data_IF_073091031314
#
_entry.id   IF_073091031314
#
_cell.length_a   1.000
_cell.length_b   1.000
_cell.length_c   1.000
_cell.angle_alpha   90.00
_cell.angle_beta   90.00
_cell.angle_gamma   90.00
#
_symmetry.space_group_name_H-M   'P 1'
#
loop_
_entity.id
_entity.type
_entity.pdbx_description
1 polymer ?
#
# COMPACT_ATOMS: atom_id res chain seq x y z
N UNK A 1 4.77 -8.82 20.01
CA UNK A 1 4.86 -9.00 17.91
C UNK A 1 4.05 -7.48 18.06
N UNK A 2 4.60 -6.47 17.28
CA UNK A 2 3.87 -5.25 17.03
C UNK A 2 2.93 -5.95 16.13
N UNK A 3 2.16 -4.94 15.33
CA UNK A 3 1.07 -4.68 14.59
C UNK A 3 1.43 -4.00 13.18
N UNK A 4 0.62 -4.26 11.95
CA UNK A 4 0.62 -3.47 11.35
C UNK A 4 -0.53 -2.69 11.41
N UNK A 5 -0.61 -1.06 11.32
CA UNK A 5 -1.76 0.30 11.31
C UNK A 5 -1.24 0.70 9.52
N UNK A 6 -2.48 0.22 8.57
CA UNK A 6 -2.80 1.06 7.80
C UNK A 6 -3.05 2.26 7.86
N UNK A 7 -2.84 3.41 6.93
CA UNK A 7 -4.01 4.66 7.02
C UNK A 7 -4.09 5.09 5.76
N UNK A 8 -5.04 5.24 5.02
CA UNK A 8 -5.51 5.66 3.70
C UNK A 8 -7.04 5.14 3.42
N UNK A 9 -7.03 5.51 1.82
CA UNK A 9 -8.12 4.84 1.15
C UNK A 9 -8.40 3.36 1.27
N UNK A 10 -9.76 3.01 1.46
CA UNK A 10 -10.47 1.38 1.05
C UNK A 10 -11.85 1.97 0.22
N UNK A 11 -11.91 1.49 -0.72
CA UNK A 11 -12.79 1.97 -1.68
C UNK A 11 -13.42 1.01 -3.01
N UNK A 12 -14.25 1.17 -3.72
CA UNK A 12 -15.24 0.10 -4.52
C UNK A 12 -14.48 -0.08 -5.45
N UNK A 13 -13.64 -1.06 -6.12
CA UNK A 13 -13.36 -0.77 -7.53
C UNK A 13 -13.96 -1.29 -8.98
N UNK A 14 -15.07 -0.70 -9.49
CA UNK A 14 -15.97 -1.46 -10.50
C UNK A 14 -15.01 -2.19 -11.82
N UNK A 15 -14.65 -2.85 -11.36
CA UNK A 15 -14.11 -3.97 -12.78
C UNK A 15 -15.23 -4.50 -13.94
N UNK A 16 -14.69 -3.89 -15.50
CA UNK A 16 -15.95 -4.09 -16.00
C UNK A 16 -15.58 -5.95 -16.84
N UNK A 17 -16.76 -6.10 -17.27
CA UNK A 17 -16.72 -7.64 -17.65
C UNK A 17 -16.11 -7.83 -19.03
N UNK A 18 -16.69 -6.57 -20.08
CA UNK A 18 -16.15 -6.59 -21.11
C UNK A 18 -15.42 -5.98 -20.87
N UNK A 19 -14.05 -6.94 -21.98
CA UNK A 19 -12.79 -5.95 -22.05
C UNK A 19 -12.78 -5.17 -23.74
N UNK A 20 -11.37 -5.08 -23.41
CA UNK A 20 -11.30 -3.61 -24.97
C UNK A 20 -11.93 -2.49 -25.30
N UNK A 21 -13.02 -1.88 -24.49
CA UNK A 21 -14.41 -1.12 -24.92
C UNK A 21 -14.03 0.52 -24.10
N UNK A 22 -14.50 0.98 -24.56
CA UNK A 22 -14.13 2.59 -23.65
C UNK A 22 -15.12 2.46 -22.01
N UNK A 23 -15.05 3.07 -20.96
CA UNK A 23 -16.15 2.97 -20.34
C UNK A 23 -17.14 3.31 -20.26
N UNK A 24 -17.81 4.25 -20.93
CA UNK A 24 -18.35 4.82 -21.83
C UNK A 24 -19.35 3.83 -22.09
N UNK A 25 -18.96 2.77 -22.67
CA UNK A 25 -19.96 1.89 -23.83
C UNK A 25 -19.93 0.91 -22.89
N UNK A 26 -19.10 0.73 -21.33
CA UNK A 26 -18.99 -0.87 -20.23
C UNK A 26 -20.67 -0.65 -19.95
N UNK A 27 -21.56 -1.80 -20.05
CA UNK A 27 -22.69 -2.33 -19.38
C UNK A 27 -22.66 -3.15 -18.10
N UNK A 28 -21.53 -3.66 -17.85
CA UNK A 28 -21.55 -4.38 -16.88
C UNK A 28 -20.48 -4.23 -15.88
N UNK A 29 -20.31 -4.59 -14.60
CA UNK A 29 -19.46 -4.62 -13.55
C UNK A 29 -19.33 -5.01 -12.80
N UNK A 30 -18.10 -5.85 -12.05
CA UNK A 30 -17.62 -6.57 -10.92
C UNK A 30 -17.67 -5.67 -10.44
N UNK A 31 -18.21 -5.61 -8.49
CA UNK A 31 -17.66 -4.86 -7.98
C UNK A 31 -16.61 -5.68 -6.71
N UNK A 32 -15.48 -5.05 -6.80
CA UNK A 32 -14.49 -5.48 -5.65
C UNK A 32 -14.09 -4.57 -4.73
N UNK A 33 -13.49 -4.62 -3.67
CA UNK A 33 -13.23 -4.24 -2.68
C UNK A 33 -11.61 -3.59 -3.19
N UNK A 34 -10.78 -2.28 -3.06
CA UNK A 34 -9.53 -1.32 -3.82
C UNK A 34 -9.33 -0.70 -2.16
N UNK A 35 -7.96 -0.40 -2.89
CA UNK A 35 -7.82 0.81 -2.19
C UNK A 35 -6.21 0.24 -1.64
N UNK A 36 -5.02 1.10 -2.19
CA UNK A 36 -3.61 0.32 -2.08
C UNK A 36 -3.90 -0.05 0.04
N UNK A 37 -3.97 1.00 0.91
CA UNK A 37 -3.58 0.79 2.10
C UNK A 37 -4.35 -0.51 2.93
N UNK A 38 -5.35 -0.56 2.46
CA UNK A 38 -6.05 -1.60 2.67
C UNK A 38 -6.00 -2.96 2.22
N UNK A 39 -4.98 -2.88 1.49
CA UNK A 39 -5.24 -4.35 0.24
C UNK A 39 -3.20 -4.51 1.41
N UNK A 40 -2.59 -3.86 1.41
CA UNK A 40 -1.89 -4.25 2.37
C UNK A 40 -1.72 -4.66 3.69
N UNK A 41 -3.10 -4.41 4.31
CA UNK A 41 -3.73 -4.33 5.50
C UNK A 41 -4.24 -5.99 5.53
N UNK A 42 -5.03 -5.94 4.49
CA UNK A 42 -5.44 -7.05 4.30
C UNK A 42 -4.59 -8.43 3.72
N UNK A 43 -3.40 -8.52 3.45
CA UNK A 43 -2.19 -8.79 3.00
C UNK A 43 -1.59 -9.50 4.29
N UNK A 44 -1.33 -8.43 4.91
CA UNK A 44 -0.89 -8.88 6.11
C UNK A 44 -1.94 -9.69 7.42
N UNK A 45 -3.02 -9.14 7.43
CA UNK A 45 -3.72 -9.74 8.18
C UNK A 45 -4.17 -11.66 7.21
N UNK A 46 -4.04 -11.75 5.82
CA UNK A 46 -4.28 -13.05 5.49
C UNK A 46 -2.85 -14.00 5.90
N UNK A 47 -1.71 -13.48 5.81
CA UNK A 47 -0.16 -14.21 6.42
C UNK A 47 -0.44 -14.44 7.96
N UNK A 48 -1.37 -14.23 8.69
CA UNK A 48 -1.47 -14.57 10.06
C UNK A 48 -0.57 -13.18 11.21
N UNK A 49 -0.66 -11.83 10.34
CA UNK A 49 -0.31 -10.97 11.32
C UNK A 49 -1.36 -10.19 11.55
N UNK A 50 -1.50 -9.11 13.13
CA UNK A 50 -2.18 -8.14 13.38
C UNK A 50 -2.64 -7.21 12.55
N UNK A 51 -2.99 -6.86 11.82
CA UNK A 51 -3.52 -5.43 10.96
C UNK A 51 -4.76 -4.97 11.32
N UNK A 52 -4.81 -3.61 11.06
CA UNK A 52 -6.00 -2.53 10.92
C UNK A 52 -5.97 -1.71 9.84
N UNK A 53 -7.12 -1.19 9.87
CA UNK A 53 -7.24 -0.12 9.35
C UNK A 53 -7.47 1.36 9.70
N UNK A 54 -6.87 2.41 9.53
CA UNK A 54 -7.51 3.58 9.58
C UNK A 54 -7.83 4.35 8.36
N UNK A 55 -9.34 4.82 8.82
CA UNK A 55 -10.12 5.13 6.82
C UNK A 55 -11.77 5.59 7.83
N UNK A 56 -12.00 6.60 6.96
CA UNK A 56 -13.19 7.01 7.05
C UNK A 56 -13.88 6.21 5.67
N UNK A 57 -15.30 6.12 5.66
CA UNK A 57 -16.31 4.98 4.86
C UNK A 57 -17.44 6.01 4.88
N UNK A 58 -18.52 6.08 3.79
CA UNK A 58 -19.79 6.79 3.94
C UNK A 58 -20.82 5.70 4.96
N UNK A 59 -21.80 6.24 5.30
CA UNK A 59 -23.04 5.52 5.47
C UNK A 59 -23.59 5.45 4.90
N UNK A 60 -23.04 4.30 3.95
CA UNK A 60 -24.15 3.64 2.61
C UNK A 60 -23.78 2.32 2.97
N UNK A 61 -24.56 1.76 1.38
CA UNK A 61 -24.48 0.08 1.35
C UNK A 61 -22.81 -0.13 0.66
N UNK A 62 -22.14 0.64 0.59
CA UNK A 62 -20.63 0.02 -0.20
C UNK A 62 -19.64 0.50 1.28
N UNK A 63 -19.97 1.45 2.25
CA UNK A 63 -19.15 1.18 3.64
C UNK A 63 -20.00 0.13 4.31
N UNK A 64 -20.69 -0.15 4.24
CA UNK A 64 -21.27 -1.51 5.15
C UNK A 64 -20.55 -2.87 4.02
N UNK A 65 -20.62 -3.18 2.91
CA UNK A 65 -19.87 -3.86 2.42
C UNK A 65 -18.30 -3.90 2.61
N UNK A 66 -17.43 -2.89 2.74
CA UNK A 66 -16.17 -2.99 2.89
C UNK A 66 -15.47 -3.49 3.96
N UNK A 67 -16.69 -2.65 5.41
CA UNK A 67 -16.85 -3.54 6.59
C UNK A 67 -16.72 -4.62 6.84
N UNK A 68 -17.62 -5.60 6.40
CA UNK A 68 -18.07 -6.93 5.74
C UNK A 68 -16.57 -7.35 5.47
N UNK A 69 -16.37 -7.51 4.13
CA UNK A 69 -15.21 -7.69 3.54
C UNK A 69 -13.63 -7.41 3.87
N UNK A 70 -13.47 -6.45 4.66
CA UNK A 70 -12.28 -6.56 5.59
C UNK A 70 -12.41 -6.94 7.16
N UNK A 71 -13.29 -7.43 7.52
CA UNK A 71 -13.40 -8.04 8.62
C UNK A 71 -13.05 -9.48 8.13
N UNK A 72 -13.70 -10.14 6.97
CA UNK A 72 -14.00 -11.65 6.45
C UNK A 72 -12.27 -11.79 6.26
N UNK A 73 -11.61 -10.43 5.86
CA UNK A 73 -9.87 -11.03 5.27
C UNK A 73 -9.01 -10.75 7.02
N UNK A 74 -9.89 -10.75 8.40
CA UNK A 74 -9.29 -10.80 9.46
C UNK A 74 -8.57 -8.88 10.02
N UNK A 75 -8.82 -8.20 9.23
CA UNK A 75 -8.57 -6.59 9.17
C UNK A 75 -9.13 -6.58 10.16
N UNK A 76 -8.23 -5.74 11.60
CA UNK A 76 -9.69 -4.83 12.89
C UNK A 76 -10.10 -3.96 11.93
N UNK A 77 -11.09 -3.80 12.16
CA UNK A 77 -12.20 -2.54 11.63
C UNK A 77 -12.12 -1.06 12.71
N UNK A 78 -11.74 -1.53 14.02
CA UNK A 78 -12.34 -0.73 15.01
C UNK A 78 -11.84 0.79 15.05
N UNK A 79 -10.77 0.85 14.21
CA UNK A 79 -10.10 2.39 13.46
C UNK A 79 -11.07 3.15 12.51
N UNK A 80 -12.15 2.57 11.79
CA UNK A 80 -12.39 2.99 10.87
C UNK A 80 -13.96 4.15 11.28
N UNK A 81 -13.73 4.94 11.33
CA UNK A 81 -15.14 5.74 11.10
C UNK A 81 -16.04 6.00 10.18
N UNK A 82 -17.69 6.36 10.55
CA UNK A 82 -18.34 6.63 9.24
C UNK A 82 -18.77 7.80 9.29
N UNK A 83 -19.37 8.33 8.27
CA UNK A 83 -19.61 10.02 8.25
C UNK A 83 -21.14 10.10 7.15
N UNK A 84 -21.83 10.45 6.94
CA UNK A 84 -22.94 11.15 6.41
C UNK A 84 -22.42 12.08 4.99
N UNK A 85 -21.38 12.75 5.62
CA UNK A 85 -21.22 14.09 5.01
C UNK A 85 -20.66 13.66 3.38
N UNK A 86 -20.69 12.50 3.01
CA UNK A 86 -19.82 11.96 1.74
C UNK A 86 -19.73 10.75 1.64
N UNK A 87 -20.32 10.22 0.66
CA UNK A 87 -20.06 8.65 0.10
C UNK A 87 -18.82 8.01 0.19
N UNK A 88 -18.73 6.44 0.45
CA UNK A 88 -17.73 5.73 0.19
C UNK A 88 -17.38 5.90 -1.47
N UNK A 89 -16.32 6.37 -1.35
CA UNK A 89 -14.84 6.53 -2.17
C UNK A 89 -15.21 5.12 -3.48
N UNK A 90 -15.41 5.39 -4.62
CA UNK A 90 -16.05 4.34 -5.84
C UNK A 90 -14.79 5.00 -7.28
N UNK A 91 -14.30 3.85 -7.60
CA UNK A 91 -12.94 3.77 -8.70
C UNK A 91 -13.39 3.10 -9.87
N UNK A 92 -14.14 3.17 -10.89
CA UNK A 92 -14.06 2.28 -12.32
C UNK A 92 -13.38 2.48 -13.09
N UNK A 93 -12.92 0.98 -13.35
CA UNK A 93 -11.80 0.77 -14.62
C UNK A 93 -12.41 0.15 -15.76
N UNK A 94 -11.38 0.82 -16.56
CA UNK A 94 -11.65 0.27 -18.29
C UNK A 94 -10.13 -0.63 -18.67
N UNK A 95 -10.49 -1.82 -19.52
CA UNK A 95 -9.56 -2.57 -19.85
C UNK A 95 -9.47 -2.25 -21.29
N UNK A 96 -8.26 -1.44 -22.06
CA UNK A 96 -8.10 -1.08 -23.05
C UNK A 96 -7.56 -2.54 -23.98
N UNK A 97 -7.61 -2.83 -25.22
CA UNK A 97 -7.35 -3.73 -25.64
C UNK A 97 -6.14 -3.94 -25.79
N UNK A 98 -4.86 -3.19 -25.82
CA UNK A 98 -3.61 -3.17 -25.10
C UNK A 98 -3.23 -3.34 -24.31
N UNK A 99 -4.35 -3.61 -22.93
CA UNK A 99 -3.95 -3.81 -21.43
C UNK A 99 -4.31 -2.74 -20.90
N UNK A 100 -3.74 -1.93 -21.30
CA UNK A 100 -3.38 -0.95 -20.02
C UNK A 100 -4.87 -0.20 -19.30
N UNK A 101 -4.94 0.35 -18.08
CA UNK A 101 -5.86 0.62 -17.76
C UNK A 101 -6.46 1.86 -17.42
N UNK A 102 -7.88 2.41 -17.46
CA UNK A 102 -8.20 3.66 -17.20
C UNK A 102 -9.08 3.51 -16.50
N UNK A 103 -8.84 4.84 -15.48
CA UNK A 103 -9.59 4.64 -14.17
C UNK A 103 -10.27 6.44 -13.80
N UNK A 104 -11.38 6.14 -13.52
CA UNK A 104 -12.81 7.16 -13.02
C UNK A 104 -12.89 6.97 -11.46
N UNK A 105 -12.43 8.00 -10.95
CA UNK A 105 -12.36 8.36 -9.54
C UNK A 105 -13.41 9.02 -9.21
N UNK A 106 -14.74 8.42 -8.34
CA UNK A 106 -15.91 9.28 -7.66
C UNK A 106 -15.40 9.73 -6.44
N UNK A 107 -14.82 10.51 -6.26
CA UNK A 107 -13.62 10.95 -5.04
C UNK A 107 -13.73 12.61 -4.61
N UNK A 108 -15.08 13.20 -5.20
CA UNK A 108 -14.83 14.73 -4.87
C UNK A 108 -16.37 15.15 -4.06
N UNK A 109 -15.34 15.50 -3.08
CA UNK A 109 -15.09 14.34 -1.75
C UNK A 109 -15.60 13.18 -1.78
N UNK A 110 -14.56 12.07 -1.30
CA UNK A 110 -15.45 11.14 -0.61
C UNK A 110 -15.12 10.94 0.61
N UNK A 111 -15.70 9.84 1.84
CA UNK A 111 -15.46 9.69 3.21
C UNK A 111 -14.53 9.86 3.45
N UNK A 112 -13.11 9.07 2.81
CA UNK A 112 -11.93 8.83 3.44
C UNK A 112 -11.23 9.90 3.19
N UNK A 113 -11.97 11.23 2.59
CA UNK A 113 -10.88 12.43 2.56
C UNK A 113 -11.30 13.36 3.73
N UNK A 114 -12.54 13.12 4.04
CA UNK A 114 -12.87 13.33 5.36
C UNK A 114 -12.17 13.29 6.89
N UNK A 115 -11.39 12.83 7.12
CA UNK A 115 -10.78 12.13 8.18
C UNK A 115 -10.15 13.19 8.28
N UNK A 116 -10.30 13.17 10.08
CA UNK A 116 -9.51 14.64 10.60
C UNK A 116 -8.12 14.19 11.26
N UNK A 117 -7.07 15.29 11.60
CA UNK A 117 -6.28 14.86 12.49
C UNK A 117 -6.83 14.43 13.70
N UNK A 118 -8.11 15.19 14.21
CA UNK A 118 -8.82 14.88 15.82
C UNK A 118 -9.32 13.33 15.77
N UNK A 119 -9.57 12.66 14.76
CA UNK A 119 -9.94 11.67 15.06
C UNK A 119 -9.44 10.63 15.21
N UNK A 120 -7.79 10.75 15.23
CA UNK A 120 -6.52 9.99 15.46
C UNK A 120 -6.30 9.81 16.65
N UNK A 121 -5.93 8.59 17.50
CA UNK A 121 -6.32 8.53 18.73
C UNK A 121 -4.47 7.72 19.15
N UNK A 122 -3.63 8.95 19.24
CA UNK A 122 -2.40 8.62 20.38
C UNK A 122 -2.23 6.83 20.72
N UNK A 123 -3.08 6.61 21.14
CA UNK A 123 -3.18 5.07 21.79
C UNK A 123 -3.49 3.89 20.88
N UNK A 124 -3.82 4.46 19.46
CA UNK A 124 -3.54 3.11 18.60
C UNK A 124 -2.33 2.93 18.56
N UNK A 125 -1.11 3.37 18.77
CA UNK A 125 0.02 3.49 18.25
C UNK A 125 1.16 2.91 19.24
N UNK A 126 1.70 1.58 19.65
CA UNK A 126 2.61 1.06 20.33
C UNK A 126 4.27 0.57 19.74
N UNK A 127 5.25 0.41 21.15
CA UNK A 127 6.37 0.12 20.11
C UNK A 127 6.63 -1.18 19.94
N UNK A 128 6.98 -0.75 17.98
CA UNK A 128 7.30 -2.07 17.62
C UNK A 128 6.10 -2.35 16.49
N UNK A 129 4.97 -1.55 16.33
CA UNK A 129 3.72 -1.49 15.34
C UNK A 129 4.58 -0.83 14.13
N UNK A 130 3.99 -0.95 13.35
CA UNK A 130 4.28 -0.39 11.71
C UNK A 130 3.28 0.36 10.89
N UNK A 131 3.18 1.72 11.26
CA UNK A 131 2.23 2.24 10.56
C UNK A 131 2.95 2.47 9.03
N UNK A 132 2.21 2.22 7.97
CA UNK A 132 1.86 2.24 6.27
C UNK A 132 1.03 2.68 5.94
N UNK A 133 1.38 3.42 4.89
CA UNK A 133 0.70 4.39 3.97
C UNK A 133 1.16 4.63 2.51
N UNK A 134 0.15 4.97 1.53
CA UNK A 134 0.52 5.82 0.41
C UNK A 134 0.01 6.80 0.47
N UNK A 135 0.35 7.56 -1.40
CA UNK A 135 0.25 8.75 -1.35
C UNK A 135 -1.26 9.61 -2.10
N UNK A 136 -1.89 8.49 -1.86
CA UNK A 136 -3.24 8.15 -2.87
C UNK A 136 -3.93 9.20 -1.84
N UNK A 137 -3.80 9.59 -0.84
CA UNK A 137 -4.34 10.43 0.67
C UNK A 137 -3.92 11.44 0.64
N UNK A 138 -2.76 11.58 0.26
CA UNK A 138 -2.03 12.88 0.92
C UNK A 138 -2.60 14.44 -0.29
N UNK A 139 -3.59 13.88 -0.94
CA UNK A 139 -4.03 15.33 -1.63
C UNK A 139 -4.32 16.36 -1.12
N UNK A 140 -5.10 17.60 -1.11
CA UNK A 140 -5.13 18.56 -0.08
C UNK A 140 -6.45 18.34 0.31
N UNK A 141 -6.39 17.89 1.82
CA UNK A 141 -7.58 17.28 2.40
C UNK A 141 -7.43 17.19 3.57
N UNK A 142 -8.52 17.34 4.60
CA UNK A 142 -8.44 16.79 5.95
C UNK A 142 -7.53 15.69 6.34
N UNK A 143 -7.89 14.89 5.18
CA UNK A 143 -7.26 13.05 5.39
C UNK A 143 -5.62 13.62 5.47
N UNK A 144 -5.01 14.35 4.82
CA UNK A 144 -3.40 14.68 4.95
C UNK A 144 -3.07 15.28 6.10
N UNK A 145 -3.89 15.63 6.98
CA UNK A 145 -3.66 16.39 8.30
C UNK A 145 -3.33 15.30 8.75
N UNK A 146 -4.78 14.32 8.80
CA UNK A 146 -4.75 13.17 9.43
C UNK A 146 -3.33 11.42 9.65
N UNK A 147 -2.89 11.66 8.03
CA UNK A 147 -1.74 11.09 7.81
C UNK A 147 -0.73 11.67 8.51
N UNK A 148 -0.24 12.86 8.84
CA UNK A 148 0.61 13.61 9.78
C UNK A 148 0.26 13.69 11.17
N UNK A 149 -0.72 13.40 11.33
CA UNK A 149 -0.77 13.64 13.27
C UNK A 149 -0.19 11.94 13.47
N UNK A 150 -0.95 10.58 12.52
CA UNK A 150 -0.74 9.48 12.53
C UNK A 150 0.75 8.93 12.64
N UNK A 151 1.45 9.92 11.34
CA UNK A 151 3.03 9.41 11.48
C UNK A 151 3.45 10.12 12.91
N UNK A 152 3.35 11.28 13.07
CA UNK A 152 3.73 12.09 14.43
C UNK A 152 3.60 10.87 15.92
N UNK A 153 2.52 10.44 15.93
CA UNK A 153 2.27 9.40 17.26
C UNK A 153 2.82 8.39 16.95
N UNK A 154 2.51 7.63 16.22
CA UNK A 154 3.68 6.25 15.60
C UNK A 154 4.89 6.53 15.99
N UNK A 155 5.78 7.67 16.18
CA UNK A 155 6.66 7.69 15.96
C UNK A 155 7.12 8.00 16.99
N UNK A 156 5.91 8.67 17.87
CA UNK A 156 6.24 9.64 19.62
C UNK A 156 6.19 7.77 20.37
N UNK A 157 5.32 6.54 19.98
CA UNK A 157 5.29 5.76 20.61
C UNK A 157 6.59 4.59 20.22
N UNK A 158 7.40 4.64 19.31
CA UNK A 158 8.19 3.98 18.58
C UNK A 158 8.34 2.94 17.75
N UNK A 159 7.05 3.45 17.01
CA UNK A 159 6.47 2.80 15.89
C UNK A 159 7.32 2.84 14.72
N UNK A 160 7.66 1.96 13.69
CA UNK A 160 8.32 1.96 12.43
C UNK A 160 7.44 2.91 11.11
N UNK A 161 7.69 3.33 10.89
CA UNK A 161 6.80 3.88 9.62
C UNK A 161 7.18 3.73 8.09
N UNK A 162 6.30 3.02 7.49
CA UNK A 162 6.43 2.62 6.12
C UNK A 162 5.77 3.33 4.95
N UNK A 163 6.20 3.99 3.86
CA UNK A 163 5.52 4.84 2.75
C UNK A 163 5.88 3.78 1.32
N UNK A 164 4.67 3.50 0.80
CA UNK A 164 4.91 3.13 -0.69
C UNK A 164 4.38 4.62 -1.90
N UNK A 165 4.72 5.26 -2.38
CA UNK A 165 4.04 6.05 -3.01
C UNK A 165 2.88 5.98 -3.97
N UNK A 166 3.16 4.85 -4.25
CA UNK A 166 2.27 4.51 -5.56
C UNK A 166 1.20 5.35 -5.97
N UNK A 167 2.13 5.96 -7.52
CA UNK A 167 1.71 7.08 -7.78
C UNK A 167 0.50 6.79 -8.46
N UNK A 168 -0.75 7.07 -8.18
CA UNK A 168 -2.24 7.29 -9.29
C UNK A 168 -2.51 8.99 -9.71
N UNK A 169 -1.17 9.75 -10.57
CA UNK A 169 -1.77 10.85 -11.53
C UNK A 169 -3.03 10.47 -11.53
N UNK A 170 -3.88 10.68 -12.20
CA UNK A 170 -5.09 10.92 -12.28
C UNK A 170 -6.05 11.49 -10.96
N UNK A 171 -5.87 11.30 -9.64
CA UNK A 171 -6.00 11.74 -8.55
C UNK A 171 -5.47 13.00 -7.94
N UNK A 172 -4.86 13.32 -8.79
CA UNK A 172 -3.96 14.59 -8.34
C UNK A 172 -4.02 15.90 -9.50
N UNK A 173 -3.93 16.96 -9.38
CA UNK A 173 -4.60 18.18 -9.77
C UNK A 173 -3.12 18.61 -10.88
N UNK A 174 -2.16 18.13 -10.38
CA UNK A 174 -0.80 18.00 -11.29
C UNK A 174 0.10 16.92 -10.97
N UNK A 175 0.47 16.45 -11.91
CA UNK A 175 2.25 15.63 -11.91
C UNK A 175 3.16 16.18 -10.93
N UNK A 176 3.12 17.59 -10.87
CA UNK A 176 4.25 18.24 -10.41
C UNK A 176 3.67 18.31 -8.45
N UNK A 177 2.35 18.57 -8.44
CA UNK A 177 1.57 18.59 -7.02
C UNK A 177 1.80 16.83 -6.38
N UNK A 178 1.64 16.20 -6.93
CA UNK A 178 2.33 14.51 -7.05
C UNK A 178 3.61 14.41 -6.16
N UNK A 179 4.32 14.83 -7.28
CA UNK A 179 5.88 14.26 -6.95
C UNK A 179 6.13 15.52 -5.82
N UNK A 180 5.36 16.26 -5.69
CA UNK A 180 6.04 17.56 -4.34
C UNK A 180 5.58 16.87 -2.90
N UNK A 181 4.30 16.31 -3.00
CA UNK A 181 3.97 15.66 -1.79
C UNK A 181 4.54 14.67 -1.37
N UNK A 182 4.91 14.26 -2.77
CA UNK A 182 5.74 12.50 -2.21
C UNK A 182 7.20 12.90 -1.95
N UNK A 183 7.80 14.05 -2.20
CA UNK A 183 9.20 14.35 -1.72
C UNK A 183 9.07 14.74 -0.33
N UNK A 184 7.74 15.61 0.11
CA UNK A 184 7.24 15.89 1.53
C UNK A 184 7.81 14.87 2.49
N UNK A 185 6.56 13.91 2.04
CA UNK A 185 6.87 12.80 2.89
C UNK A 185 7.53 11.51 3.35
N UNK A 186 8.48 11.86 2.30
CA UNK A 186 9.62 10.90 2.23
C UNK A 186 10.54 10.77 3.19
N UNK A 187 11.03 11.73 3.78
CA UNK A 187 12.26 12.23 4.76
C UNK A 187 11.46 11.73 5.83
N UNK A 188 9.98 11.71 6.24
CA UNK A 188 9.16 11.07 7.70
C UNK A 188 8.95 9.32 7.60
N UNK A 189 9.15 8.96 6.67
CA UNK A 189 9.71 7.60 6.77
C UNK A 189 10.73 6.43 6.85
N UNK A 190 10.62 5.44 7.24
CA UNK A 190 12.02 4.79 8.01
C UNK A 190 12.02 3.99 6.70
N UNK A 191 11.10 3.56 5.95
CA UNK A 191 11.10 2.26 5.19
C UNK A 191 10.10 3.07 3.87
N UNK A 192 10.91 2.94 2.62
CA UNK A 192 10.32 3.71 1.18
C UNK A 192 10.45 3.06 0.77
N UNK A 193 9.46 2.42 -0.07
CA UNK A 193 9.49 1.28 -0.96
C UNK A 193 8.69 2.01 -2.44
N UNK A 194 9.74 1.96 -3.50
CA UNK A 194 9.33 2.52 -4.70
C UNK A 194 9.82 1.45 -6.12
N UNK A 195 8.87 1.56 -7.15
CA UNK A 195 8.96 0.81 -8.44
C UNK A 195 9.92 1.50 -9.37
N UNK A 196 10.17 0.66 -10.02
CA UNK A 196 10.90 1.28 -11.34
C UNK A 196 10.51 2.08 -11.86
N UNK A 197 9.13 2.20 -12.21
CA UNK A 197 7.89 3.08 -12.94
C UNK A 197 7.91 4.36 -12.24
N UNK A 198 8.05 4.15 -11.05
CA UNK A 198 7.87 5.50 -10.14
C UNK A 198 9.25 6.37 -9.57
N UNK A 199 10.30 5.64 -9.95
CA UNK A 199 11.65 6.14 -9.68
C UNK A 199 12.18 7.64 -9.97
N UNK A 200 12.14 7.56 -11.22
CA UNK A 200 12.58 8.68 -12.12
C UNK A 200 11.35 10.16 -12.18
N UNK A 201 10.53 9.04 -12.02
CA UNK A 201 8.75 10.42 -11.84
C UNK A 201 9.24 11.06 -10.46
N UNK A 202 9.10 10.23 -9.32
CA UNK A 202 9.46 11.14 -7.98
C UNK A 202 10.78 11.58 -7.44
N UNK A 203 12.15 11.00 -8.34
CA UNK A 203 13.48 11.88 -7.86
C UNK A 203 13.75 13.01 -9.26
N UNK A 204 13.39 12.74 -10.26
CA UNK A 204 13.64 13.64 -11.42
C UNK A 204 15.39 12.97 -11.92
N UNK A 205 15.23 12.14 -11.45
CA UNK A 205 17.35 11.62 -11.89
C UNK A 205 16.98 9.84 -12.47
N UNK A 206 17.20 10.24 -13.57
CA UNK A 206 17.25 9.01 -14.77
C UNK A 206 18.15 8.05 -14.24
N UNK A 207 19.41 8.22 -13.79
CA UNK A 207 20.62 7.59 -12.91
C UNK A 207 20.10 6.66 -11.85
N UNK A 208 19.54 5.18 -12.20
CA UNK A 208 19.24 4.45 -11.27
C UNK A 208 19.84 4.57 -9.14
N UNK A 209 20.99 4.71 -9.51
CA UNK A 209 21.91 4.49 -8.26
C UNK A 209 22.05 5.91 -7.85
N UNK A 210 21.97 7.47 -8.31
CA UNK A 210 22.13 8.05 -7.44
C UNK A 210 20.37 8.63 -7.40
N UNK A 211 19.21 8.29 -8.06
CA UNK A 211 17.58 8.03 -7.65
C UNK A 211 17.50 7.97 -6.78
N UNK A 212 17.90 6.42 -6.40
CA UNK A 212 17.94 5.58 -5.11
C UNK A 212 18.98 6.27 -3.99
N UNK A 213 19.93 6.90 -4.26
CA UNK A 213 20.79 7.33 -3.05
C UNK A 213 20.06 8.72 -2.91
N UNK A 214 19.28 8.95 -3.29
CA UNK A 214 18.52 10.45 -3.24
C UNK A 214 17.19 10.71 -2.28
N UNK A 215 16.70 9.19 -2.18
CA UNK A 215 15.53 9.18 -1.15
C UNK A 215 16.20 8.79 0.23
N UNK A 216 17.09 8.25 0.86
CA UNK A 216 17.93 9.05 2.12
C UNK A 216 17.88 9.80 2.26
N UNK A 217 16.87 10.57 2.90
CA UNK A 217 16.64 11.98 3.65
C UNK A 217 15.88 11.86 4.54
N UNK A 218 16.21 12.77 5.86
CA UNK A 218 15.01 12.82 7.19
C UNK A 218 15.53 11.54 7.97
N UNK A 219 14.38 10.96 7.97
CA UNK A 219 14.55 9.40 8.79
C UNK A 219 14.47 8.18 8.16
N UNK A 220 14.43 7.85 6.66
CA UNK A 220 14.57 6.89 5.70
C UNK A 220 15.76 5.94 6.28
N UNK A 221 15.63 5.25 6.54
CA UNK A 221 16.49 3.60 7.26
C UNK A 221 17.33 2.71 5.87
N UNK A 222 15.46 2.72 5.11
CA UNK A 222 15.52 1.58 4.07
C UNK A 222 14.64 1.72 3.11
N UNK A 223 15.27 1.65 1.38
CA UNK A 223 14.67 1.95 0.17
C UNK A 223 14.51 0.46 -0.03
N UNK A 224 13.12 -0.19 -0.44
CA UNK A 224 12.83 -1.18 -1.28
C UNK A 224 12.17 -0.91 -2.53
N UNK A 225 13.24 -1.46 -3.48
CA UNK A 225 13.19 -1.14 -5.07
C UNK A 225 12.56 -2.19 -5.93
N UNK A 226 11.42 -2.54 -6.30
CA UNK A 226 11.12 -3.20 -6.72
C UNK A 226 10.86 -3.08 -8.30
N UNK A 227 10.84 -4.08 -8.74
CA UNK A 227 11.11 -4.02 -10.60
C UNK A 227 10.61 -5.22 -11.41
N UNK A 228 8.65 -5.15 -10.65
CA UNK A 228 8.15 -6.30 -11.03
C UNK A 228 8.70 -7.77 -11.40
N UNK A 229 8.68 -8.61 -12.28
CA UNK A 229 8.92 -10.06 -12.18
C UNK A 229 10.40 -9.95 -12.07
N UNK A 230 11.20 -9.06 -12.55
CA UNK A 230 12.74 -9.40 -11.95
C UNK A 230 13.03 -9.48 -10.29
N UNK A 231 11.92 -9.31 -9.67
CA UNK A 231 12.25 -9.34 -7.76
C UNK A 231 12.33 -7.71 -7.29
N UNK A 232 13.13 -7.78 -6.77
CA UNK A 232 13.52 -6.84 -5.81
C UNK A 232 14.91 -6.44 -5.23
N UNK A 233 14.98 -5.29 -4.80
CA UNK A 233 16.36 -4.72 -4.39
C UNK A 233 16.01 -4.08 -2.75
N UNK A 234 16.59 -4.52 -1.63
CA UNK A 234 16.44 -3.63 -0.43
C UNK A 234 17.84 -2.95 -0.57
N UNK A 235 17.91 -1.18 -0.28
CA UNK A 235 19.01 -0.85 0.13
C UNK A 235 19.14 -0.40 1.50
N UNK A 236 20.02 -0.43 2.17
CA UNK A 236 20.23 0.16 3.63
C UNK A 236 22.00 1.02 3.57
N UNK A 237 21.40 2.09 3.88
CA UNK A 237 22.54 3.11 3.66
C UNK A 237 23.15 2.55 2.03
N UNK A 238 24.61 2.15 2.48
CA UNK A 238 25.62 2.17 0.54
C UNK A 238 25.29 0.38 0.77
N UNK A 239 24.73 -0.46 1.78
CA UNK A 239 24.78 -1.96 1.09
C UNK A 239 23.14 -2.17 0.26
N UNK A 240 23.62 -2.86 -0.73
CA UNK A 240 22.34 -3.26 -1.68
C UNK A 240 21.82 -5.16 -1.57
N UNK A 241 21.27 -5.18 -1.24
CA UNK A 241 20.41 -6.74 -1.38
C UNK A 241 19.75 -6.91 -2.25
N UNK A 242 19.76 -7.98 -3.23
CA UNK A 242 18.45 -8.74 -4.29
C UNK A 242 18.27 -9.68 -4.55
N UNK A 243 17.04 -9.82 -4.26
CA UNK A 243 16.08 -10.96 -4.71
C UNK A 243 15.94 -11.43 -5.78
N UNK A 244 15.97 -12.42 -6.60
CA UNK A 244 14.92 -12.68 -8.20
C UNK A 244 13.56 -12.98 -7.46
N UNK A 245 12.57 -12.33 -9.15
CA UNK A 245 10.65 -12.71 -8.83
C UNK A 245 11.47 -14.42 -8.74
N UNK A 246 9.47 -14.67 -8.76
CA UNK A 246 9.26 -15.80 -8.97
C UNK A 246 8.54 -15.91 -10.28
N UNK A 247 8.27 -16.88 -11.23
CA UNK A 247 8.12 -16.81 -12.88
C UNK A 247 6.62 -17.65 -12.17
N UNK A 248 5.60 -16.56 -12.09
CA UNK A 248 4.32 -17.50 -12.62
C UNK A 248 3.21 -16.89 -13.58
N UNK A 249 2.22 -17.78 -13.96
CA UNK A 249 1.35 -17.58 -15.02
C UNK A 249 0.32 -16.16 -14.73
N UNK A 250 0.52 -15.39 -14.71
CA UNK A 250 -0.37 -14.14 -14.79
C UNK A 250 -1.17 -14.14 -15.47
N UNK A 251 -2.41 -13.71 -14.55
CA UNK A 251 -3.73 -12.96 -14.38
C UNK A 251 -4.10 -11.49 -14.87
N UNK A 252 -4.09 -11.43 -13.84
CA UNK A 252 -4.03 -9.92 -12.96
C UNK A 252 -2.90 -9.47 -12.34
N UNK A 253 -2.16 -8.04 -12.94
CA UNK A 253 -1.05 -6.96 -12.03
C UNK A 253 -1.72 -6.71 -10.69
N UNK A 254 -3.19 -6.41 -10.53
CA UNK A 254 -3.61 -5.84 -9.45
C UNK A 254 -3.08 -5.82 -8.15
N UNK A 255 -2.99 -4.92 -7.33
CA UNK A 255 -2.20 -5.58 -5.78
C UNK A 255 -0.95 -6.21 -5.57
N UNK A 256 -0.14 -6.86 -6.57
CA UNK A 256 0.80 -7.22 -6.54
C UNK A 256 1.93 -6.83 -5.64
N UNK A 257 2.34 -5.22 -6.10
CA UNK A 257 2.80 -4.14 -5.01
C UNK A 257 2.58 -3.98 -3.57
N UNK A 258 1.09 -3.75 -3.33
CA UNK A 258 0.23 -4.02 -1.76
C UNK A 258 0.62 -5.21 -1.38
N UNK A 259 0.83 -6.84 -2.10
CA UNK A 259 0.83 -7.94 -1.83
C UNK A 259 2.31 -7.97 -1.28
N UNK A 260 3.13 -7.45 -1.88
CA UNK A 260 5.00 -7.50 -2.18
C UNK A 260 4.77 -6.88 -0.92
N UNK A 261 4.51 -5.97 -0.56
CA UNK A 261 5.22 -4.29 0.69
C UNK A 261 4.39 -5.20 1.58
N UNK A 262 3.06 -5.94 1.70
CA UNK A 262 2.43 -6.47 2.51
C UNK A 262 3.04 -7.95 3.71
N UNK A 263 3.75 -8.47 2.72
CA UNK A 263 4.59 -9.48 2.75
C UNK A 263 5.96 -9.11 3.44
N UNK A 264 6.37 -7.95 2.71
CA UNK A 264 8.15 -7.56 3.61
C UNK A 264 7.37 -7.24 4.79
N UNK A 265 6.89 -6.11 5.42
CA UNK A 265 6.07 -5.95 7.09
C UNK A 265 5.65 -7.14 7.14
N UNK A 266 5.21 -7.91 6.91
CA UNK A 266 4.66 -8.81 7.82
C UNK A 266 5.96 -9.61 8.30
N UNK A 267 6.66 -10.37 7.39
CA UNK A 267 8.25 -10.49 7.75
C UNK A 267 9.04 -9.81 8.78
N UNK A 268 9.07 -8.28 9.02
CA UNK A 268 9.39 -7.58 9.85
C UNK A 268 8.74 -7.55 11.19
N UNK A 269 7.31 -7.80 11.00
CA UNK A 269 6.42 -7.85 12.16
C UNK A 269 6.71 -9.00 12.85
N UNK A 270 6.90 -10.51 11.96
CA UNK A 270 7.40 -11.59 12.65
C UNK A 270 9.05 -11.64 13.48
N UNK A 271 9.62 -10.76 12.94
CA UNK A 271 11.34 -10.50 13.23
C UNK A 271 10.99 -9.90 14.32
N UNK A 272 10.05 -9.54 14.86
CA UNK A 272 10.06 -7.95 16.06
C UNK A 272 10.67 -7.06 15.64
N UNK A 273 11.36 -6.39 14.42
CA UNK A 273 11.18 -5.41 14.25
C UNK A 273 11.09 -4.14 14.75
N UNK A 274 11.90 -3.18 15.06
CA UNK A 274 11.32 -1.44 15.96
C UNK A 274 12.31 -0.91 14.78
N UNK A 275 12.28 0.60 15.56
CA UNK A 275 12.94 1.53 15.40
C UNK A 275 14.50 1.43 15.65
N UNK A 276 15.10 0.47 16.88
CA UNK A 276 16.07 0.92 16.82
C UNK A 276 16.80 -0.30 16.24
N UNK A 277 16.20 -1.43 16.39
CA UNK A 277 16.69 -3.00 15.62
C UNK A 277 16.34 -3.28 13.61
N UNK A 278 15.79 -2.31 13.16
CA UNK A 278 15.29 -2.16 11.97
C UNK A 278 15.98 -2.49 10.77
N UNK A 279 17.12 -1.93 11.06
CA UNK A 279 18.42 -1.79 10.14
C UNK A 279 19.01 -3.56 10.20
N UNK A 280 18.77 -3.63 11.52
CA UNK A 280 20.03 -4.81 11.76
C UNK A 280 19.04 -5.83 11.47
N UNK A 281 17.73 -6.62 11.27
CA UNK A 281 17.33 -7.36 11.28
C UNK A 281 16.97 -7.43 9.72
N UNK A 282 16.70 -6.70 8.55
CA UNK A 282 16.82 -6.65 7.68
C UNK A 282 17.88 -6.74 6.59
N UNK A 283 19.10 -6.64 7.32
CA UNK A 283 21.19 -6.50 7.21
C UNK A 283 20.89 -8.52 7.59
N UNK A 284 20.33 -8.77 8.70
CA UNK A 284 20.53 -10.54 8.80
C UNK A 284 19.55 -11.22 8.22
N UNK A 285 17.74 -11.14 7.90
CA UNK A 285 17.35 -11.72 7.26
C UNK A 285 16.90 -11.37 5.90
N UNK A 286 17.28 -10.53 5.36
CA UNK A 286 16.86 -9.73 4.06
C UNK A 286 16.66 -10.75 3.16
N UNK A 287 17.14 -12.01 2.99
CA UNK A 287 16.99 -13.41 1.64
C UNK A 287 15.67 -13.33 2.13
N UNK A 288 15.34 -14.34 3.44
CA UNK A 288 13.83 -14.90 4.12
C UNK A 288 12.72 -13.78 3.27
N UNK A 289 12.99 -11.95 3.75
CA UNK A 289 12.14 -11.27 3.49
C UNK A 289 12.30 -10.64 2.45
N UNK A 290 12.72 -10.94 1.36
CA UNK A 290 12.60 -10.13 -0.02
C UNK A 290 12.31 -11.91 -0.51
N UNK A 291 12.31 -13.06 -0.10
CA UNK A 291 12.03 -14.35 -0.89
C UNK A 291 10.31 -14.24 -0.17
N UNK A 292 10.25 -13.86 0.95
CA UNK A 292 8.40 -14.16 1.02
C UNK A 292 7.89 -12.82 0.39
N UNK A 293 8.17 -11.25 0.17
CA UNK A 293 8.05 -10.16 -0.21
C UNK A 293 7.81 -10.74 -1.50
N UNK A 294 8.52 -11.18 -2.70
CA UNK A 294 8.24 -11.21 -3.94
C UNK A 294 7.61 -12.44 -4.34
N UNK A 295 7.06 -13.92 -3.34
CA UNK A 295 6.34 -14.69 -3.64
C UNK A 295 5.07 -14.48 -3.21
N UNK A 296 4.71 -13.62 -2.36
CA UNK A 296 3.21 -12.94 -2.09
C UNK A 296 3.02 -11.70 -3.61
N UNK A 297 4.10 -11.35 -3.91
CA UNK A 297 3.33 -9.97 -5.13
C UNK A 297 3.48 -11.12 -6.33
N UNK A 298 3.87 -12.17 -6.44
CA UNK A 298 4.17 -13.17 -7.66
C UNK A 298 2.76 -13.65 -7.88
N UNK A 299 2.29 -14.41 -6.66
CA UNK A 299 0.96 -15.04 -6.54
C UNK A 299 -0.18 -14.61 -6.76
N UNK A 300 -0.15 -13.17 -5.95
CA UNK A 300 -1.20 -11.99 -6.20
C UNK A 300 -1.51 -12.37 -7.96
N UNK A 301 -0.74 -12.02 -8.91
CA UNK A 301 -1.06 -11.74 -9.75
C UNK A 301 -1.67 -12.83 -11.01
N UNK A 302 -1.05 -14.15 -10.02
CA UNK A 302 -2.01 -15.41 -10.48
C UNK A 302 -3.64 -15.51 -10.21
N UNK A 303 -4.25 -14.54 -9.36
CA UNK A 303 -5.81 -14.14 -9.52
C UNK A 303 -6.29 -13.20 -10.23
N UNK A 304 -7.86 -12.85 -9.62
CA UNK A 304 -7.95 -11.61 -10.43
C UNK A 304 -8.41 -10.85 -9.24
N UNK A 305 -8.67 -9.30 -9.32
CA UNK A 305 -8.61 -8.21 -8.16
C UNK A 305 -6.94 -7.79 -7.08
N UNK A 306 -7.04 -7.34 -6.23
CA UNK A 306 -6.21 -6.76 -5.40
C UNK A 306 -6.43 -7.94 -4.15
N UNK A 307 -7.10 -7.57 -3.34
CA UNK A 307 -7.87 -8.67 -2.11
C UNK A 307 -7.59 -10.09 -2.07
N UNK A 308 -8.71 -10.46 -3.42
CA UNK A 308 -9.10 -11.47 -3.24
C UNK A 308 -8.33 -12.75 -3.71
N UNK A 309 -7.20 -12.08 -4.67
CA UNK A 309 -5.78 -13.02 -5.06
C UNK A 309 -4.67 -13.29 -4.11
N UNK A 310 -4.81 -12.39 -3.07
CA UNK A 310 -3.57 -12.63 -2.00
C UNK A 310 -3.65 -13.84 -1.43
N UNK A 311 -2.02 -14.43 -1.70
CA UNK A 311 -2.07 -16.26 -1.32
C UNK A 311 -1.96 -16.42 0.22
N UNK A 312 -2.50 -17.69 0.72
CA UNK A 312 -2.22 -17.55 1.75
C UNK A 312 -0.98 -17.81 2.60
N UNK A 313 0.07 -17.63 3.68
CA UNK A 313 0.99 -18.16 3.96
C UNK A 313 1.64 -19.50 3.11
N UNK A 314 0.72 -20.52 3.24
CA UNK A 314 1.35 -21.67 3.27
C UNK A 314 1.31 -22.30 1.31
N UNK A 315 0.75 -21.25 0.86
CA UNK A 315 0.89 -21.40 -0.62
C UNK A 315 2.30 -19.90 -0.80
N UNK A 316 2.71 -19.42 -0.19
CA UNK A 316 3.58 -18.07 -0.71
C UNK A 316 4.94 -19.40 0.22
N UNK A 317 5.06 -20.18 1.24
CA UNK A 317 6.01 -21.16 1.68
C UNK A 317 5.83 -21.82 0.75
N UNK A 318 5.34 -22.40 0.31
CA UNK A 318 5.36 -23.93 -0.61
C UNK A 318 6.17 -23.30 -2.15
N UNK A 319 5.78 -21.81 -2.70
CA UNK A 319 6.59 -21.28 -3.80
C UNK A 319 7.91 -21.36 -3.40
N UNK A 320 8.49 -20.75 -2.32
CA UNK A 320 9.41 -20.99 -1.58
C UNK A 320 10.71 -21.97 -1.85
N UNK A 321 9.82 -23.19 -1.39
CA UNK A 321 10.88 -24.15 -1.09
C UNK A 321 11.06 -24.16 0.39
#
# INVERSE_FOLDING_TARGET
MGSLISIGEVLIDFIPLQKGIALKDVVSFERVPGGAPANVAAAVAKFGGHASLITKLGEDAFGDFLLEELSRYGVNIDKISKTKDANTGLAFVSLREDGERDFSFYRNPSADLLLTDAEIDEKWFSHGDILHFCSVDLVESPMKQAHIKAIQSAKARGGIISFDPNVRLPLWKSAEECRNTILEFIPMAYIVKVSDEELEFITGIADEQKAIASLFTGDVKIVVFTKGSKGADVYIQNNKYSSIGYIVQVTDTTGAGDAFIGGFLYQLLNKNANQDNLEDIVNKHYKEILAFANASGALTTTGKGAISSIPSKEEILLLIG
#
